data_IF_327769096793
#
_entry.id   IF_327769096793
#
_cell.length_a   1.000
_cell.length_b   1.000
_cell.length_c   1.000
_cell.angle_alpha   90.00
_cell.angle_beta   90.00
_cell.angle_gamma   90.00
#
_symmetry.space_group_name_H-M   'P 1'
#
loop_
_entity.id
_entity.type
_entity.pdbx_description
1 polymer ?
#
# COMPACT_ATOMS: atom_id res chain seq x y z
N UNK A 1 -18.52 -0.63 10.78
CA UNK A 1 -17.74 0.60 10.74
C UNK A 1 -18.34 1.81 10.19
N UNK A 2 -18.37 3.28 10.07
CA UNK A 2 -19.09 3.88 8.78
C UNK A 2 -18.39 4.76 8.46
N UNK A 3 -17.54 4.56 7.12
CA UNK A 3 -16.57 5.73 6.52
C UNK A 3 -16.86 6.53 5.50
N UNK A 4 -16.82 8.02 5.73
CA UNK A 4 -17.09 9.08 4.81
C UNK A 4 -16.05 9.27 4.41
N UNK A 5 -16.16 9.40 2.66
CA UNK A 5 -15.54 10.28 1.74
C UNK A 5 -15.72 11.02 0.85
N UNK A 6 -15.15 12.11 1.52
CA UNK A 6 -15.51 13.43 0.84
C UNK A 6 -14.97 13.42 -0.48
N UNK A 7 -15.84 14.56 -1.84
CA UNK A 7 -15.41 14.30 -3.20
C UNK A 7 -14.10 14.90 -2.97
N UNK A 8 -13.33 14.05 -4.03
CA UNK A 8 -11.95 14.66 -4.07
C UNK A 8 -11.87 14.68 -5.70
N UNK A 9 -10.28 15.07 -6.08
CA UNK A 9 -10.01 14.93 -7.21
C UNK A 9 -9.20 13.78 -6.97
N UNK A 10 -9.87 12.50 -6.57
CA UNK A 10 -8.72 11.08 -6.37
C UNK A 10 -7.81 10.52 -7.60
N UNK A 11 -8.21 10.67 -8.63
CA UNK A 11 -7.23 10.29 -9.97
C UNK A 11 -6.32 11.33 -10.59
N UNK A 12 -6.04 12.33 -10.02
CA UNK A 12 -5.06 13.24 -10.63
C UNK A 12 -3.38 12.58 -10.90
N UNK A 13 -2.53 13.51 -11.53
CA UNK A 13 -1.87 12.60 -12.28
C UNK A 13 -0.62 11.82 -11.01
N UNK A 14 -0.20 13.23 -10.49
CA UNK A 14 0.43 13.02 -9.31
C UNK A 14 0.19 11.54 -7.96
N UNK A 15 -1.24 11.53 -7.52
CA UNK A 15 -1.91 10.57 -7.02
C UNK A 15 -1.98 9.36 -7.32
N UNK A 16 -2.17 9.06 -8.78
CA UNK A 16 -1.90 7.72 -9.81
C UNK A 16 -0.61 7.29 -9.25
N UNK A 17 -0.09 7.80 -10.27
CA UNK A 17 1.87 7.80 -9.85
C UNK A 17 2.25 7.51 -8.61
N UNK A 18 1.49 8.02 -7.39
CA UNK A 18 2.09 7.97 -5.93
C UNK A 18 1.68 6.42 -5.94
N UNK A 19 0.36 6.11 -5.88
CA UNK A 19 -0.56 4.78 -5.57
C UNK A 19 0.11 3.78 -6.24
N UNK A 20 0.17 4.12 -7.75
CA UNK A 20 0.81 2.88 -8.44
C UNK A 20 2.25 2.45 -8.35
N UNK A 21 3.02 3.74 -7.74
CA UNK A 21 4.84 3.07 -7.92
C UNK A 21 5.23 3.60 -6.79
N UNK A 22 4.88 4.50 -5.90
CA UNK A 22 5.58 4.62 -4.65
C UNK A 22 4.77 3.62 -3.40
N UNK A 23 3.24 3.67 -3.23
CA UNK A 23 2.67 3.48 -1.98
C UNK A 23 3.22 2.31 -1.83
N UNK A 24 3.31 1.90 -1.01
CA UNK A 24 2.94 0.05 -0.27
C UNK A 24 2.21 -0.64 0.47
N UNK A 25 0.75 -1.21 -0.11
CA UNK A 25 0.23 -1.65 1.32
C UNK A 25 -0.14 -3.32 1.19
N UNK A 26 -0.08 -3.62 2.19
CA UNK A 26 0.05 -5.44 2.37
C UNK A 26 -0.81 -5.85 3.61
N UNK A 27 -1.84 -7.11 3.40
CA UNK A 27 -2.46 -7.17 4.53
C UNK A 27 -1.52 -7.32 5.83
N UNK A 28 -0.55 -7.90 5.84
CA UNK A 28 -0.01 -8.01 7.19
C UNK A 28 0.35 -6.68 7.56
N UNK A 29 0.57 -5.54 7.14
CA UNK A 29 0.20 -4.34 7.79
C UNK A 29 -0.94 -4.46 9.00
N UNK A 30 -1.25 -4.82 10.04
CA UNK A 30 -2.25 -4.80 10.51
C UNK A 30 -1.78 -5.32 11.94
N UNK A 31 -2.58 -4.71 13.17
CA UNK A 31 -2.72 -4.83 14.59
C UNK A 31 -2.36 -6.64 14.91
N UNK A 32 -1.59 -6.82 15.41
CA UNK A 32 -1.64 -8.20 15.96
C UNK A 32 -3.31 -9.14 16.20
N UNK A 33 -3.73 -8.57 16.79
CA UNK A 33 -5.59 -9.06 16.98
C UNK A 33 -5.94 -9.32 15.53
N UNK A 34 -5.57 -8.71 14.31
CA UNK A 34 -5.95 -9.08 13.24
C UNK A 34 -4.91 -9.63 12.08
N UNK A 35 -3.77 -10.92 12.98
CA UNK A 35 -2.78 -11.55 12.01
C UNK A 35 -3.42 -11.67 10.80
N UNK A 36 -3.33 -11.76 9.78
CA UNK A 36 -3.85 -12.90 8.44
C UNK A 36 -3.28 -14.60 9.19
N UNK A 37 -4.76 -15.29 9.16
CA UNK A 37 -4.49 -16.87 9.08
C UNK A 37 -4.89 -17.54 7.88
N UNK A 38 -4.31 -18.56 8.10
CA UNK A 38 -4.55 -19.83 6.96
C UNK A 38 -3.71 -19.58 5.58
N UNK A 39 -3.62 -21.13 5.20
CA UNK A 39 -2.06 -21.48 3.77
C UNK A 39 -1.99 -19.99 3.54
N UNK A 40 -2.93 -19.74 2.72
CA UNK A 40 -3.13 -18.67 1.61
C UNK A 40 -2.51 -17.19 2.19
N UNK A 41 -2.85 -17.25 3.15
CA UNK A 41 -3.15 -15.23 3.44
C UNK A 41 -1.67 -15.13 4.45
N UNK A 42 -1.11 -16.30 4.84
CA UNK A 42 0.33 -16.30 4.88
C UNK A 42 1.33 -16.26 4.46
N UNK A 43 0.95 -17.55 2.68
CA UNK A 43 2.06 -17.23 1.79
C UNK A 43 1.46 -15.36 1.38
N UNK A 44 0.45 -15.31 1.37
CA UNK A 44 0.41 -13.69 0.81
C UNK A 44 1.57 -12.78 1.65
N UNK A 45 1.53 -13.11 2.68
CA UNK A 45 2.90 -12.20 3.49
C UNK A 45 4.04 -12.06 3.13
N UNK A 46 4.58 -13.20 2.42
CA UNK A 46 5.84 -13.24 1.87
C UNK A 46 5.61 -12.80 0.60
N UNK A 47 4.81 -13.00 -0.23
CA UNK A 47 4.97 -12.83 -1.98
C UNK A 47 4.48 -11.70 -1.57
N UNK A 48 4.01 -10.48 -1.26
CA UNK A 48 4.02 -9.17 -1.53
C UNK A 48 5.09 -8.57 -1.01
N UNK A 49 5.64 -9.37 -0.07
CA UNK A 49 7.06 -8.31 0.38
C UNK A 49 7.84 -8.70 -0.57
N UNK A 50 8.09 -9.59 -1.32
CA UNK A 50 9.16 -9.99 -2.55
C UNK A 50 8.46 -9.55 -4.14
N UNK A 51 7.43 -9.23 -4.35
CA UNK A 51 6.62 -8.37 -5.40
C UNK A 51 7.22 -7.03 -5.30
N UNK A 52 6.62 -6.44 -4.10
CA UNK A 52 6.88 -4.99 -3.63
C UNK A 52 8.50 -5.05 -3.69
N UNK A 53 9.35 -5.99 -3.10
CA UNK A 53 11.12 -5.44 -3.48
C UNK A 53 11.32 -5.36 -5.15
N UNK A 54 11.01 -6.46 -5.67
CA UNK A 54 11.01 -6.80 -7.24
C UNK A 54 11.19 -5.67 -7.68
N UNK A 55 9.38 -4.80 -7.26
CA UNK A 55 9.17 -3.48 -8.30
C UNK A 55 9.94 -2.31 -8.01
N UNK A 56 10.01 -1.87 -7.11
CA UNK A 56 11.14 -1.13 -6.47
C UNK A 56 12.38 -1.37 -7.07
N UNK A 57 12.91 -2.04 -7.09
CA UNK A 57 14.39 -2.77 -7.76
C UNK A 57 14.47 -2.47 -9.01
N UNK A 58 13.36 -3.01 -9.93
CA UNK A 58 13.61 -2.67 -11.56
C UNK A 58 12.90 -1.51 -11.66
N UNK A 59 12.24 -0.55 -11.22
CA UNK A 59 11.58 0.65 -11.82
C UNK A 59 12.83 1.57 -10.98
N UNK A 60 13.65 1.75 -9.88
CA UNK A 60 14.55 2.19 -9.43
C UNK A 60 13.67 3.44 -8.22
N UNK A 61 12.36 2.91 -7.86
CA UNK A 61 11.36 4.17 -7.07
C UNK A 61 11.21 3.46 -5.52
N UNK A 62 11.76 4.41 -4.79
CA UNK A 62 11.66 4.06 -3.24
C UNK A 62 10.18 3.88 -3.24
N UNK A 63 10.43 2.95 -2.33
CA UNK A 63 8.67 2.85 -1.44
C UNK A 63 8.72 3.44 -0.23
N UNK A 64 7.07 4.11 -0.28
CA UNK A 64 6.69 4.83 0.31
C UNK A 64 5.84 4.11 1.25
N UNK A 65 5.67 3.70 3.27
CA UNK A 65 4.37 3.54 3.83
C UNK A 65 3.97 4.58 4.38
N UNK A 66 2.54 5.48 3.50
CA UNK A 66 1.79 6.47 3.70
C UNK A 66 1.48 6.26 5.25
N UNK A 67 1.71 6.85 6.22
CA UNK A 67 1.07 7.21 7.44
C UNK A 67 0.33 7.92 8.02
N UNK A 68 0.67 9.36 7.09
CA UNK A 68 -0.94 10.35 7.08
C UNK A 68 -1.33 10.83 5.86
N UNK A 69 -1.93 11.72 5.93
CA UNK A 69 -2.52 11.91 4.44
C UNK A 69 -1.91 13.29 4.01
N UNK A 70 -0.50 13.14 4.49
CA UNK A 70 0.19 15.10 4.13
C UNK A 70 0.87 14.32 3.33
N UNK A 71 1.61 12.62 3.47
CA UNK A 71 2.47 12.02 2.61
C UNK A 71 1.94 12.04 1.06
N UNK A 72 0.53 12.10 1.37
CA UNK A 72 -0.07 11.73 -0.25
C UNK A 72 -0.19 13.24 -1.35
N UNK A 73 0.60 12.98 -2.39
CA UNK A 73 0.39 14.34 -2.64
C UNK A 73 -1.29 14.64 -3.20
N UNK A 74 -1.36 16.32 -3.33
CA UNK A 74 -2.46 17.12 -3.40
C UNK A 74 -3.60 15.90 -4.50
#
# INVERSE_FOLDING_TARGET
ATIRLPRQAAYGPDRVRYFDEVMTFRPAHALEAHRPLGGVMRARMQVYRALSDFRHRETGITAANTAAITDIPA
#
